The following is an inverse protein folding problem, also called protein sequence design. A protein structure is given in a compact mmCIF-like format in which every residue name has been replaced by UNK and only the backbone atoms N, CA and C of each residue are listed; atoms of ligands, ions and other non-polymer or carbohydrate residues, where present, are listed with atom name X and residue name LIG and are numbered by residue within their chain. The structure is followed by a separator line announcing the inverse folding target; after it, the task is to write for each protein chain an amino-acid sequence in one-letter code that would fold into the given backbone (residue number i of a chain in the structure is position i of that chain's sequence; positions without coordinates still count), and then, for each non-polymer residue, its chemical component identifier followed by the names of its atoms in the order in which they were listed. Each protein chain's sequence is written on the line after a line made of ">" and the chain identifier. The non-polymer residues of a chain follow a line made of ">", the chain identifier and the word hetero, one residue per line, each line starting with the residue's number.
data_IF_742954289994
#
_entry.id   IF_742954289994
#
_cell.length_a   1.000
_cell.length_b   1.000
_cell.length_c   1.000
_cell.angle_alpha   90.00
_cell.angle_beta   90.00
_cell.angle_gamma   90.00
#
_symmetry.space_group_name_H-M   'P 1'
#
loop_
_entity.id
_entity.type
_entity.pdbx_description
1 polymer ?
#
# COMPACT_ATOMS: atom_id res chain seq x y z
N UNK A 1 8.88 -0.99 4.95
CA UNK A 1 8.72 -0.76 3.72
C UNK A 1 7.79 -2.12 2.97
N UNK A 2 6.56 -1.50 2.49
CA UNK A 2 5.93 -2.34 2.00
C UNK A 2 6.47 -3.57 1.38
N UNK A 3 6.65 -5.41 1.51
CA UNK A 3 7.06 -5.59 0.44
C UNK A 3 6.27 -5.88 -0.71
N UNK A 4 7.69 -5.92 -1.98
CA UNK A 4 7.46 -5.69 -3.34
C UNK A 4 6.03 -6.67 -3.96
N UNK A 5 6.14 -7.58 -3.55
CA UNK A 5 4.92 -8.65 -3.64
C UNK A 5 3.22 -7.99 -3.28
N UNK A 6 3.21 -7.37 -1.94
CA UNK A 6 2.23 -7.00 -1.24
C UNK A 6 2.05 -5.68 -2.32
N UNK A 7 2.49 -4.57 -2.78
CA UNK A 7 3.07 -3.28 -3.55
C UNK A 7 2.25 -3.91 -4.76
N UNK A 8 2.57 -5.32 -5.75
CA UNK A 8 1.84 -5.31 -7.18
C UNK A 8 1.17 -5.93 -6.69
N UNK A 9 0.55 -6.53 -5.31
CA UNK A 9 -0.97 -7.15 -5.64
C UNK A 9 -1.96 -5.91 -5.43
N UNK A 10 -2.12 -4.80 -4.59
CA UNK A 10 -2.21 -3.97 -4.56
C UNK A 10 -2.69 -2.99 -5.78
N UNK A 11 -1.31 -2.97 -6.50
CA UNK A 11 -1.61 -2.47 -7.79
C UNK A 11 -2.52 -3.11 -9.04
N UNK A 12 -2.15 -4.24 -8.78
CA UNK A 12 -3.22 -5.56 -9.77
C UNK A 12 -4.57 -5.27 -9.28
N UNK A 13 -4.84 -5.24 -8.44
CA UNK A 13 -6.10 -5.18 -7.49
C UNK A 13 -6.98 -3.30 -7.75
N UNK A 14 -6.36 -2.68 -7.68
CA UNK A 14 -7.03 -1.14 -8.24
C UNK A 14 -6.51 -0.87 -9.35
N UNK A 15 -6.00 -1.22 -10.17
CA UNK A 15 -5.54 -0.80 -11.25
C UNK A 15 -6.95 -0.52 -12.43
N UNK A 16 -7.45 0.38 -13.00
CA UNK A 16 -7.96 0.66 -14.54
C UNK A 16 -8.03 -0.29 -15.56
N UNK A 17 -6.35 -0.60 -15.60
CA UNK A 17 -6.10 -1.09 -17.33
C UNK A 17 -4.91 -2.10 -16.38
N UNK A 18 -4.71 -2.59 -17.52
CA UNK A 18 -2.73 -3.47 -16.69
C UNK A 18 -1.93 -2.86 -16.77
N UNK A 19 -1.84 -1.20 -17.74
CA UNK A 19 -0.82 -0.57 -16.92
C UNK A 19 -0.81 0.27 -16.02
N UNK A 20 -1.93 0.40 -15.64
CA UNK A 20 -2.03 1.78 -14.38
C UNK A 20 -1.48 1.34 -13.20
N UNK A 21 -0.13 2.53 -13.19
CA UNK A 21 0.60 2.02 -11.76
C UNK A 21 0.81 3.58 -10.96
N UNK A 22 0.03 4.57 -11.96
CA UNK A 22 0.10 5.93 -11.84
C UNK A 22 -1.31 6.81 -10.96
N UNK A 23 -2.53 6.32 -11.22
CA UNK A 23 -3.69 6.74 -11.03
C UNK A 23 -4.10 6.86 -9.38
N UNK A 24 -4.86 8.11 -9.19
CA UNK A 24 -4.74 8.43 -8.02
C UNK A 24 -5.54 7.09 -6.86
N UNK A 25 -6.20 6.21 -7.56
CA UNK A 25 -7.17 4.97 -6.81
C UNK A 25 -5.42 4.19 -6.66
N UNK A 26 -4.40 3.92 -7.52
CA UNK A 26 -3.89 2.46 -7.25
C UNK A 26 -2.62 3.63 -6.07
N UNK A 27 -2.51 4.67 -5.87
CA UNK A 27 -1.43 5.48 -5.62
C UNK A 27 -2.02 5.09 -3.83
N UNK A 28 -3.57 5.61 -3.67
CA UNK A 28 -4.18 5.83 -2.67
C UNK A 28 -4.22 4.23 -1.77
N UNK A 29 -4.81 3.53 -2.95
CA UNK A 29 -4.70 2.02 -2.21
C UNK A 29 -3.35 1.58 -1.59
N UNK A 30 -1.99 1.76 -2.45
CA UNK A 30 -0.59 1.72 -2.19
C UNK A 30 -0.65 2.14 -0.61
N UNK A 31 -0.69 3.81 -0.23
CA UNK A 31 -0.27 4.49 0.57
C UNK A 31 -1.35 4.31 2.26
N UNK A 32 -2.58 4.04 1.85
CA UNK A 32 -3.39 3.08 2.89
C UNK A 32 -3.12 1.89 3.40
N UNK A 33 -3.05 1.16 1.98
CA UNK A 33 -2.12 -0.05 2.73
C UNK A 33 -0.36 -0.31 3.74
N UNK A 34 0.22 1.13 3.37
CA UNK A 34 1.64 1.68 3.85
C UNK A 34 1.10 2.02 5.24
N UNK A 35 0.05 2.86 5.51
CA UNK A 35 -0.13 3.55 6.78
C UNK A 35 -0.82 2.71 7.54
N UNK A 36 -1.49 1.10 7.39
CA UNK A 36 -1.95 0.37 7.89
C UNK A 36 -0.66 -0.18 8.52
N UNK A 37 0.16 -0.28 7.86
CA UNK A 37 1.28 -1.30 8.21
C UNK A 37 2.08 -0.62 9.52
N UNK A 38 2.20 0.71 8.90
CA UNK A 38 3.02 1.71 9.90
C UNK A 38 2.11 1.92 11.32
N UNK A 39 0.21 2.03 11.60
CA UNK A 39 -0.01 2.33 12.15
C UNK A 39 -0.29 0.73 13.37
N UNK A 40 0.25 -0.41 12.74
CA UNK A 40 0.28 -1.90 13.22
C UNK A 40 1.32 -2.11 13.76
N UNK A 41 2.81 -1.60 13.49
CA UNK A 41 4.07 -1.32 13.82
C UNK A 41 4.09 -0.41 14.92
N UNK A 42 3.73 0.71 15.05
CA UNK A 42 3.35 1.84 15.91
C UNK A 42 2.53 1.61 17.04
N UNK A 43 1.61 0.92 16.86
CA UNK A 43 0.68 -0.21 18.00
C UNK A 43 1.54 -0.96 19.12
N UNK A 44 2.29 -1.93 18.25
CA UNK A 44 2.95 -2.66 18.85
C UNK A 44 4.28 -2.26 19.30
N UNK A 45 5.18 -1.03 18.43
CA UNK A 45 6.24 -0.15 18.90
C UNK A 45 5.96 0.86 19.72
N UNK A 46 5.97 0.93 20.91
CA UNK A 46 5.06 2.32 21.86
C UNK A 46 6.17 3.07 22.06
N UNK A 47 7.41 3.22 21.41
CA UNK A 47 8.05 4.02 22.17
C UNK A 47 9.05 4.48 20.71
N UNK A 48 8.55 4.24 19.10
CA UNK A 48 9.05 4.42 18.26
C UNK A 48 8.05 5.59 17.73
#
# INVERSE_FOLDING_TARGET
>A
MLATKKKQAIIKKSQIHDKDTGSPEVQVAVISAAIDELAKHLKKHKKD
#
